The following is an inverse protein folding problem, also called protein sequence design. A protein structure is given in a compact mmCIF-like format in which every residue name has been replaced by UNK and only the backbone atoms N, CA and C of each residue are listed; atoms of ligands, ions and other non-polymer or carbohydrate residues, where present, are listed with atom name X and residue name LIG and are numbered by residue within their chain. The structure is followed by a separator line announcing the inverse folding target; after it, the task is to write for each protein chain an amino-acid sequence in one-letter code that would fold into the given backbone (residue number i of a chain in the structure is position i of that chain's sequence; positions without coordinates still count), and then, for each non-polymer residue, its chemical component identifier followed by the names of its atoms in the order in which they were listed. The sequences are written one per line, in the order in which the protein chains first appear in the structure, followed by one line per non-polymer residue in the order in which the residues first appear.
data_IF_779265342916
#
_entry.id   IF_779265342916
#
_cell.length_a   1.000
_cell.length_b   1.000
_cell.length_c   1.000
_cell.angle_alpha   90.00
_cell.angle_beta   90.00
_cell.angle_gamma   90.00
#
_symmetry.space_group_name_H-M   'P 1'
#
loop_
_entity.id
_entity.type
_entity.pdbx_description
1 polymer ?
#
# COMPACT_ATOMS: atom_id res chain seq x y z
N UNK A 1 -36.35 0.48 22.42
CA UNK A 1 -35.31 0.16 22.27
C UNK A 1 -34.44 1.07 21.25
N UNK A 2 -33.76 1.93 21.12
CA UNK A 2 -33.54 2.69 20.23
C UNK A 2 -33.26 2.15 18.63
N UNK A 3 -33.91 2.30 17.43
CA UNK A 3 -33.46 1.86 16.12
C UNK A 3 -31.86 1.90 16.51
N UNK A 4 -30.80 1.08 16.29
CA UNK A 4 -30.04 0.78 15.82
C UNK A 4 -29.66 1.54 14.66
N UNK A 5 -28.83 2.32 13.83
CA UNK A 5 -28.67 2.60 12.35
C UNK A 5 -27.61 1.59 11.53
N UNK A 6 -28.16 0.61 11.41
CA UNK A 6 -26.95 -0.47 10.82
C UNK A 6 -25.90 0.32 9.87
N UNK A 7 -24.54 0.74 10.39
CA UNK A 7 -23.81 1.00 9.37
C UNK A 7 -22.42 -0.14 9.31
N UNK A 8 -22.90 -0.14 7.71
CA UNK A 8 -22.17 -1.01 7.07
C UNK A 8 -20.44 -1.11 7.42
N UNK A 9 -19.58 -2.22 7.62
CA UNK A 9 -18.11 -2.64 8.53
C UNK A 9 -17.82 -2.13 6.36
N UNK A 10 -16.54 -1.27 6.99
CA UNK A 10 -15.46 -1.03 6.20
C UNK A 10 -14.59 -2.32 5.91
N UNK A 11 -14.00 -2.95 4.48
CA UNK A 11 -13.12 -3.66 4.32
C UNK A 11 -12.00 -3.19 3.87
N UNK A 12 -10.87 -3.65 4.51
CA UNK A 12 -9.38 -3.32 3.86
C UNK A 12 -8.90 -4.56 3.22
N UNK A 13 -8.61 -3.99 1.78
CA UNK A 13 -7.84 -5.40 0.78
C UNK A 13 -6.43 -5.11 1.13
N UNK A 14 -5.78 -6.70 1.16
CA UNK A 14 -4.13 -6.63 1.41
C UNK A 14 -3.66 -7.43 0.50
N UNK A 15 -4.23 -7.69 -0.58
CA UNK A 15 -3.46 -8.65 -1.27
C UNK A 15 -2.17 -8.57 -2.16
N UNK A 16 -2.49 -6.95 -1.91
CA UNK A 16 -1.32 -6.18 -3.05
C UNK A 16 0.06 -5.91 -1.82
N UNK A 17 -0.18 -6.17 -0.84
CA UNK A 17 0.58 -6.05 0.34
C UNK A 17 1.02 -7.16 1.35
N UNK A 18 0.36 -7.48 2.38
CA UNK A 18 0.40 -7.88 3.76
C UNK A 18 0.31 -9.65 2.74
N UNK A 19 -0.68 -10.28 2.16
CA UNK A 19 -0.94 -11.10 2.37
C UNK A 19 0.03 -11.78 0.99
N UNK A 20 1.15 -11.19 0.58
CA UNK A 20 2.15 -11.93 -0.65
C UNK A 20 2.87 -11.50 0.06
N UNK A 21 3.16 -10.53 1.28
CA UNK A 21 4.29 -10.68 1.96
C UNK A 21 4.05 -11.74 3.41
N UNK A 22 3.10 -12.07 3.69
CA UNK A 22 2.79 -13.28 4.72
C UNK A 22 3.14 -14.88 4.35
N UNK A 23 2.34 -14.90 2.83
CA UNK A 23 2.35 -16.04 1.92
C UNK A 23 3.53 -16.95 1.16
N UNK A 24 4.16 -15.83 0.04
CA UNK A 24 4.96 -15.93 -0.76
C UNK A 24 6.24 -14.63 -0.56
N UNK A 25 6.61 -14.42 0.80
CA UNK A 25 7.57 -13.58 1.52
C UNK A 25 8.05 -12.81 0.11
N UNK A 26 6.75 -11.82 0.04
CA UNK A 26 6.80 -10.95 -0.97
C UNK A 26 6.86 -10.83 -2.15
N UNK A 27 7.09 -11.52 -2.98
CA UNK A 27 7.60 -12.15 -4.27
C UNK A 27 6.71 -11.76 -5.22
N UNK A 28 5.81 -11.34 -5.16
CA UNK A 28 4.77 -10.72 -6.22
C UNK A 28 5.00 -9.11 -7.10
N UNK A 29 5.48 -9.28 -8.03
CA UNK A 29 5.95 -8.41 -9.50
C UNK A 29 5.09 -7.16 -9.31
N UNK A 30 5.42 -6.16 -9.91
CA UNK A 30 4.84 -5.20 -9.90
C UNK A 30 3.31 -5.53 -11.29
N UNK A 31 3.78 -6.36 -12.47
CA UNK A 31 3.33 -6.92 -13.38
C UNK A 31 2.05 -7.56 -13.21
N UNK A 32 2.48 -8.33 -12.13
CA UNK A 32 0.66 -9.29 -11.60
C UNK A 32 0.14 -8.79 -11.10
N UNK A 33 0.40 -7.85 -10.31
CA UNK A 33 -1.13 -6.95 -9.25
C UNK A 33 -1.27 -5.87 -10.69
N UNK A 34 -1.18 -5.53 -11.62
CA UNK A 34 -1.87 -4.53 -12.78
C UNK A 34 -3.32 -4.96 -13.38
N UNK A 35 -3.29 -6.41 -13.06
CA UNK A 35 -4.54 -6.76 -14.29
C UNK A 35 -5.81 -7.19 -13.62
N UNK A 36 -5.70 -6.85 -12.03
CA UNK A 36 -6.75 -7.03 -11.40
C UNK A 36 -7.17 -5.22 -10.84
N UNK A 37 -6.76 -4.28 -10.45
CA UNK A 37 -6.37 -3.19 -10.40
C UNK A 37 -7.83 -2.53 -10.59
N UNK A 38 -8.31 -2.29 -12.04
CA UNK A 38 -9.76 -1.66 -12.62
C UNK A 38 -10.97 -2.36 -11.70
N UNK A 39 -10.47 -3.71 -11.59
CA UNK A 39 -11.90 -4.60 -11.28
C UNK A 39 -11.87 -4.40 -9.78
N UNK A 40 -10.42 -4.23 -8.63
CA UNK A 40 -10.79 -3.77 -7.73
C UNK A 40 -11.18 -2.61 -7.03
N UNK A 41 -11.08 -1.92 -7.84
CA UNK A 41 -11.12 -0.41 -7.94
C UNK A 41 -12.84 -0.21 -7.74
N UNK A 42 -13.54 -1.21 -8.18
CA UNK A 42 -14.70 -1.31 -8.35
C UNK A 42 -15.45 -1.79 -7.14
N UNK A 43 -14.94 -2.57 -6.58
CA UNK A 43 -15.27 -3.54 -5.12
C UNK A 43 -16.25 -2.67 -4.24
N UNK A 44 -15.94 -1.55 -4.16
CA UNK A 44 -16.46 -0.32 -3.10
C UNK A 44 -15.26 -1.09 -1.56
N UNK A 45 -14.17 -1.51 -1.39
CA UNK A 45 -13.23 -1.12 -0.12
C UNK A 45 -13.19 0.09 0.05
N UNK A 46 -12.77 -0.33 1.96
CA UNK A 46 -12.34 0.96 2.40
C UNK A 46 -11.15 1.64 1.88
N UNK A 47 -10.42 0.80 1.82
CA UNK A 47 -8.76 0.82 1.26
C UNK A 47 -8.14 -0.18 0.71
N UNK A 48 -7.41 0.00 -0.02
CA UNK A 48 -6.34 -1.16 -0.67
C UNK A 48 -4.84 -0.66 0.07
N UNK A 49 -4.64 -1.41 0.76
CA UNK A 49 -3.32 -2.03 0.88
C UNK A 49 -2.47 -2.10 0.24
N UNK A 50 -1.71 -1.46 -0.56
CA UNK A 50 -0.30 -1.88 -1.30
C UNK A 50 1.04 -1.51 -1.02
N UNK A 51 1.42 -0.51 0.08
CA UNK A 51 2.21 -0.16 -0.28
C UNK A 51 3.01 -0.30 1.01
N UNK A 52 4.35 0.29 1.48
CA UNK A 52 4.93 -0.14 2.51
C UNK A 52 5.32 -1.74 3.40
N UNK A 53 5.60 -1.70 4.55
CA UNK A 53 6.36 -3.18 5.41
C UNK A 53 7.48 -3.57 4.23
N UNK A 54 7.62 -5.01 4.11
CA UNK A 54 8.69 -5.30 3.61
C UNK A 54 8.65 -5.27 1.90
N UNK A 55 7.49 -3.98 1.24
CA UNK A 55 7.50 -4.44 -0.45
C UNK A 55 8.71 -3.63 -0.38
N UNK A 56 8.79 -2.65 -0.42
CA UNK A 56 9.97 -1.27 -0.54
C UNK A 56 11.52 -2.10 -0.35
N UNK A 57 12.37 -3.03 0.47
CA UNK A 57 13.20 -3.62 0.08
C UNK A 57 13.07 -4.82 -0.83
N UNK A 58 11.65 -5.51 -1.11
CA UNK A 58 11.43 -6.42 -1.79
C UNK A 58 11.37 -6.27 -3.06
N UNK A 59 11.11 -5.00 -3.48
CA UNK A 59 10.76 -4.55 -4.89
C UNK A 59 12.61 -4.40 -5.44
N UNK A 60 13.20 -3.54 -4.39
CA UNK A 60 14.65 -2.92 -4.77
C UNK A 60 15.32 -4.33 -5.19
N UNK A 61 15.55 -5.25 -3.83
CA UNK A 61 16.40 -6.54 -3.78
C UNK A 61 16.48 -7.64 -4.50
N UNK A 62 14.96 -7.98 -4.57
CA UNK A 62 14.69 -9.21 -5.01
C UNK A 62 14.11 -8.68 -6.61
N UNK A 63 13.30 -7.79 -6.73
CA UNK A 63 12.48 -7.70 -8.17
C UNK A 63 13.30 -7.08 -9.04
N UNK A 64 14.05 -6.34 -8.47
CA UNK A 64 14.86 -5.23 -9.81
C UNK A 64 13.37 -4.12 -9.84
N UNK A 65 12.91 -3.96 -9.20
CA UNK A 65 12.26 -2.47 -9.27
C UNK A 65 12.09 -1.91 -8.84
N UNK A 66 11.42 -0.41 -9.20
CA UNK A 66 11.55 0.58 -8.71
C UNK A 66 10.24 0.31 -7.42
N UNK A 67 9.95 0.34 -6.29
CA UNK A 67 8.95 0.85 -5.28
C UNK A 67 8.39 2.10 -5.45
N UNK A 68 8.76 2.82 -6.03
CA UNK A 68 8.00 4.49 -6.41
C UNK A 68 7.08 3.89 -7.75
N UNK A 69 7.48 3.42 -8.46
CA UNK A 69 6.97 3.72 -9.61
C UNK A 69 5.97 2.57 -9.95
N UNK A 70 5.77 1.45 -8.81
CA UNK A 70 4.88 0.44 -7.96
C UNK A 70 3.81 1.08 -7.57
N UNK A 71 3.59 2.35 -6.91
CA UNK A 71 3.10 2.82 -6.30
C UNK A 71 2.25 3.63 -7.16
N UNK A 72 3.11 4.87 -8.03
CA UNK A 72 1.79 5.74 -9.14
C UNK A 72 1.30 4.74 -9.96
N UNK A 73 2.26 3.56 -10.36
CA UNK A 73 1.04 2.47 -11.42
C UNK A 73 -0.02 2.38 -10.83
N UNK A 74 -0.35 1.80 -9.26
CA UNK A 74 -1.12 1.21 -8.70
C UNK A 74 -2.24 2.49 -8.23
N UNK A 75 -1.74 3.88 -8.40
CA UNK A 75 -2.26 5.27 -8.14
C UNK A 75 -3.10 5.37 -9.18
N UNK A 76 -2.44 5.18 -10.49
CA UNK A 76 -3.03 5.29 -11.65
C UNK A 76 -4.34 4.07 -12.55
N UNK A 77 -4.38 2.79 -11.66
CA UNK A 77 -5.11 1.97 -11.22
C UNK A 77 -6.62 2.27 -10.62
N UNK A 78 -6.38 3.01 -9.46
CA UNK A 78 -7.27 2.99 -8.40
C UNK A 78 -7.49 4.50 -8.41
N UNK A 79 -8.78 4.94 -8.85
CA UNK A 79 -9.44 6.22 -8.93
C UNK A 79 -10.22 6.28 -7.80
N UNK A 80 -11.15 5.17 -7.29
CA UNK A 80 -12.24 5.71 -6.57
C UNK A 80 -12.06 5.34 -5.15
N UNK A 81 -10.73 4.17 -4.75
CA UNK A 81 -10.47 3.39 -3.94
C UNK A 81 -8.79 4.60 -2.85
N UNK A 82 -9.13 4.32 -1.48
CA UNK A 82 -7.65 5.06 -1.15
C UNK A 82 -6.71 4.18 -1.22
N UNK A 83 -5.36 4.26 -1.43
CA UNK A 83 -4.30 3.28 -0.94
C UNK A 83 -3.87 3.64 0.66
N UNK A 84 -3.79 2.54 0.70
CA UNK A 84 -3.27 2.62 2.75
C UNK A 84 -1.37 1.15 2.17
N UNK A 85 -0.65 2.20 3.38
CA UNK A 85 0.14 1.70 3.37
C UNK A 85 0.19 0.99 5.08
N UNK A 86 1.95 0.55 5.52
CA UNK A 86 2.17 0.22 6.59
C UNK A 86 3.41 0.85 6.65
N UNK A 87 3.59 1.38 7.96
CA UNK A 87 4.70 2.60 7.73
C UNK A 87 5.13 2.48 9.52
N UNK A 88 6.32 2.04 9.34
CA UNK A 88 6.95 1.76 10.85
C UNK A 88 7.22 3.19 11.62
N UNK A 89 6.72 4.02 12.12
CA UNK A 89 7.29 5.51 12.64
C UNK A 89 8.48 5.70 12.18
N UNK A 90 8.97 5.81 13.30
CA UNK A 90 10.78 6.63 13.19
C UNK A 90 11.37 5.51 12.12
N UNK A 91 11.22 4.23 12.23
CA UNK A 91 12.39 3.29 11.51
C UNK A 91 11.41 3.68 10.14
N UNK A 92 10.32 4.24 9.50
CA UNK A 92 9.80 4.42 8.10
C UNK A 92 9.94 2.89 7.48
N UNK A 93 10.21 2.46 6.74
CA UNK A 93 10.41 1.54 5.89
C UNK A 93 12.10 0.85 6.19
N UNK A 94 13.06 1.30 6.88
CA UNK A 94 14.10 0.48 6.22
C UNK A 94 14.32 -0.07 8.33
N UNK A 95 15.76 -0.31 8.30
CA UNK A 95 16.19 -1.26 9.40
C UNK A 95 16.51 -0.08 11.00
N UNK A 96 16.33 0.82 11.02
CA UNK A 96 17.08 1.60 12.07
C UNK A 96 16.02 3.13 12.12
N UNK A 97 16.03 3.71 13.47
CA UNK A 97 15.44 5.25 13.33
C UNK A 97 15.95 6.18 12.26
N UNK A 98 15.09 7.17 11.74
CA UNK A 98 15.86 8.48 11.19
C UNK A 98 15.86 9.37 12.04
N UNK A 99 16.71 10.77 11.34
CA UNK A 99 16.12 11.81 11.89
C UNK A 99 14.75 12.53 11.11
N UNK A 100 13.97 13.25 12.21
CA UNK A 100 12.97 13.70 11.93
C UNK A 100 12.70 14.70 10.22
N UNK A 101 13.53 14.95 9.53
CA UNK A 101 13.55 15.48 8.16
C UNK A 101 13.58 14.45 7.27
N UNK A 102 14.02 13.59 7.48
CA UNK A 102 14.09 12.20 6.40
C UNK A 102 12.87 11.44 7.01
N UNK A 103 11.92 11.44 7.83
CA UNK A 103 10.66 10.70 8.02
C UNK A 103 9.68 11.97 7.29
N UNK A 104 9.42 12.99 7.54
CA UNK A 104 8.86 14.08 7.33
C UNK A 104 9.19 13.92 5.35
N UNK A 105 9.87 14.20 4.95
CA UNK A 105 10.73 14.11 3.51
C UNK A 105 9.78 12.90 3.14
N UNK A 106 10.14 11.51 3.28
CA UNK A 106 9.49 10.17 3.02
C UNK A 106 7.81 10.30 3.23
N UNK A 107 6.93 10.46 4.13
CA UNK A 107 6.02 10.78 3.92
C UNK A 107 5.24 11.88 3.05
N UNK A 108 5.92 12.83 3.01
CA UNK A 108 5.59 14.11 2.30
C UNK A 108 5.88 13.56 0.77
N UNK A 109 6.73 12.37 0.12
CA UNK A 109 6.80 11.90 -0.94
C UNK A 109 5.92 10.82 -1.14
N UNK A 110 5.78 9.76 -0.06
CA UNK A 110 4.67 8.68 -0.01
C UNK A 110 3.31 9.70 -0.52
N UNK A 111 2.68 10.74 0.01
CA UNK A 111 1.78 11.49 -0.14
C UNK A 111 1.31 11.92 -1.74
N UNK A 112 2.60 12.41 -2.03
CA UNK A 112 2.52 12.93 -3.50
C UNK A 112 2.78 12.13 -4.98
N UNK A 113 2.79 10.41 -4.45
CA UNK A 113 2.61 9.53 -5.35
C UNK A 113 1.42 8.94 -4.87
N UNK A 114 0.62 9.17 -4.30
CA UNK A 114 -0.81 8.44 -4.20
C UNK A 114 -1.14 7.91 -2.67
N UNK A 115 -0.38 7.16 -2.02
CA UNK A 115 -0.59 7.54 -0.88
C UNK A 115 -1.83 8.20 0.11
N UNK A 116 -3.32 7.81 0.31
CA UNK A 116 -4.16 8.09 1.13
C UNK A 116 -3.94 8.25 2.10
#
# INVERSE_FOLDING_TARGET
MADQVKKPVGIMETVLRDAHQSLIATRMPTEIMLPIVDKMDKVGYHSVECWGGATFDASLRFLKEDPWDRLRKLRDGFKNTKLQMLFRGQNILGYRPYADDVVYAFVEKSIANGID
#
